data_IF_879380571588
#
_entry.id   IF_879380571588
#
_cell.length_a   1.000
_cell.length_b   1.000
_cell.length_c   1.000
_cell.angle_alpha   90.00
_cell.angle_beta   90.00
_cell.angle_gamma   90.00
#
_symmetry.space_group_name_H-M   'P 1'
#
loop_
_entity.id
_entity.type
_entity.pdbx_description
1 polymer ?
#
# COMPACT_ATOMS: atom_id res chain seq x y z
N UNK A 1 34.94 13.32 -27.91
CA UNK A 1 33.96 14.73 -28.55
C UNK A 1 33.02 14.66 -27.32
N UNK A 2 32.42 15.34 -26.35
CA UNK A 2 31.86 15.67 -25.11
C UNK A 2 30.21 16.19 -25.87
N UNK A 3 29.57 15.41 -26.10
CA UNK A 3 28.16 15.76 -26.11
C UNK A 3 27.78 16.21 -24.98
N UNK A 4 27.81 17.72 -24.68
CA UNK A 4 27.17 18.79 -23.99
C UNK A 4 25.59 18.64 -23.75
N UNK A 5 25.23 17.05 -23.12
CA UNK A 5 23.92 16.59 -22.75
C UNK A 5 23.01 18.16 -22.25
N UNK A 6 23.63 19.48 -21.94
CA UNK A 6 22.56 20.23 -20.87
C UNK A 6 22.45 21.87 -21.87
N UNK A 7 22.91 21.29 -22.80
CA UNK A 7 22.56 22.36 -24.04
C UNK A 7 20.92 22.65 -24.77
N UNK A 8 20.59 23.70 -25.04
CA UNK A 8 19.35 23.80 -25.68
C UNK A 8 19.43 23.13 -26.96
N UNK A 9 19.13 22.24 -27.69
CA UNK A 9 18.35 21.51 -29.23
C UNK A 9 17.95 22.55 -29.77
N UNK A 10 17.93 22.27 -30.98
CA UNK A 10 17.78 22.74 -32.03
C UNK A 10 16.40 23.70 -32.01
N UNK A 11 15.76 22.96 -31.66
CA UNK A 11 14.00 23.61 -31.56
C UNK A 11 13.53 24.22 -30.02
N UNK A 12 14.51 24.34 -28.55
CA UNK A 12 14.13 24.80 -27.39
C UNK A 12 13.87 26.63 -27.82
N UNK A 13 14.16 26.94 -28.88
CA UNK A 13 14.15 28.57 -28.37
C UNK A 13 13.32 28.87 -29.32
N UNK A 14 12.24 28.99 -28.56
CA UNK A 14 10.37 29.81 -29.12
C UNK A 14 11.10 31.58 -29.47
N UNK A 15 11.04 32.03 -30.49
CA UNK A 15 11.10 33.09 -30.95
C UNK A 15 9.91 33.72 -30.35
N UNK A 16 10.02 34.88 -29.10
CA UNK A 16 9.01 35.66 -28.94
C UNK A 16 8.21 36.73 -29.53
N UNK A 17 7.10 36.32 -30.08
CA UNK A 17 6.23 37.50 -30.60
C UNK A 17 6.01 38.67 -30.02
N UNK A 18 6.31 40.39 -31.01
CA UNK A 18 6.63 41.59 -31.04
C UNK A 18 5.65 42.08 -29.89
N UNK A 19 6.11 41.88 -28.74
CA UNK A 19 6.65 43.25 -27.25
C UNK A 19 6.40 42.73 -26.57
N UNK A 20 8.34 42.54 -26.33
CA UNK A 20 8.63 42.07 -24.85
C UNK A 20 9.20 42.72 -23.92
N UNK A 21 8.55 43.15 -22.59
CA UNK A 21 9.15 43.83 -22.12
C UNK A 21 11.03 43.26 -21.60
N UNK A 22 11.91 43.99 -21.35
CA UNK A 22 13.43 44.12 -21.25
C UNK A 22 14.29 42.65 -20.40
N UNK A 23 13.32 41.64 -20.14
CA UNK A 23 13.87 40.50 -18.88
C UNK A 23 13.22 39.23 -19.00
N UNK A 24 12.50 38.94 -20.57
CA UNK A 24 12.26 37.55 -20.66
C UNK A 24 12.45 36.79 -22.06
N UNK A 25 14.28 36.24 -21.83
CA UNK A 25 14.51 35.25 -22.20
C UNK A 25 14.12 33.54 -21.94
N UNK A 26 13.19 33.40 -22.92
CA UNK A 26 12.89 31.96 -22.43
C UNK A 26 14.01 30.89 -22.57
N UNK A 27 14.20 30.62 -21.26
CA UNK A 27 15.18 29.82 -21.35
C UNK A 27 15.14 28.74 -21.38
N UNK A 28 15.77 28.23 -22.89
CA UNK A 28 15.65 26.84 -24.00
C UNK A 28 16.11 26.04 -22.65
N UNK A 29 16.42 24.68 -23.36
CA UNK A 29 17.16 23.27 -22.67
C UNK A 29 16.09 23.09 -21.00
N UNK A 30 17.15 22.51 -20.34
CA UNK A 30 17.22 21.97 -19.14
C UNK A 30 16.71 23.25 -18.24
N UNK A 31 17.16 24.45 -18.22
CA UNK A 31 16.92 25.53 -17.63
C UNK A 31 15.41 25.69 -17.96
N UNK A 32 15.20 26.19 -19.20
CA UNK A 32 13.80 25.75 -19.80
C UNK A 32 12.70 25.11 -18.88
N UNK A 33 13.07 23.90 -18.87
CA UNK A 33 12.38 22.63 -17.97
C UNK A 33 12.32 23.22 -16.26
N UNK A 34 13.31 23.91 -15.66
CA UNK A 34 13.23 23.72 -14.56
C UNK A 34 12.17 24.49 -14.30
N UNK A 35 12.19 25.83 -15.34
CA UNK A 35 11.29 27.12 -15.09
C UNK A 35 10.00 26.40 -15.12
N UNK A 36 9.53 25.94 -16.34
CA UNK A 36 7.87 25.16 -16.37
C UNK A 36 7.68 24.41 -14.95
N UNK A 37 8.67 23.29 -14.45
CA UNK A 37 8.26 22.79 -13.45
C UNK A 37 7.75 23.65 -12.34
N UNK A 38 8.08 25.06 -12.09
CA UNK A 38 7.45 25.83 -11.12
C UNK A 38 6.34 26.29 -11.76
N UNK A 39 6.05 26.15 -12.72
CA UNK A 39 4.22 26.67 -12.86
C UNK A 39 3.18 26.67 -12.36
N UNK A 40 2.21 27.36 -12.22
CA UNK A 40 1.02 26.85 -11.19
C UNK A 40 0.00 26.27 -11.84
N UNK A 41 0.71 26.29 -13.07
CA UNK A 41 -0.66 25.07 -14.24
C UNK A 41 0.16 23.91 -14.40
N UNK A 42 -1.03 23.08 -14.07
CA UNK A 42 -0.11 21.34 -14.13
C UNK A 42 0.25 21.05 -15.62
N UNK A 43 0.00 21.27 -16.67
CA UNK A 43 0.15 21.34 -17.69
C UNK A 43 1.22 21.51 -18.38
N UNK A 44 1.67 22.28 -18.17
CA UNK A 44 3.13 23.00 -18.27
C UNK A 44 3.65 22.05 -17.27
N UNK A 45 3.46 21.92 -16.23
CA UNK A 45 4.42 20.97 -14.87
C UNK A 45 4.84 19.57 -15.82
N UNK A 46 3.55 19.05 -16.47
CA UNK A 46 3.52 17.51 -16.75
C UNK A 46 4.27 17.67 -18.26
N UNK A 47 4.19 18.86 -19.34
CA UNK A 47 5.00 19.04 -20.43
C UNK A 47 6.76 19.08 -19.89
N UNK A 48 6.83 20.42 -19.14
CA UNK A 48 8.09 20.05 -18.30
C UNK A 48 8.48 18.63 -18.10
N UNK A 49 8.32 17.69 -17.23
CA UNK A 49 8.54 16.50 -17.32
C UNK A 49 8.75 15.60 -18.27
N UNK A 50 7.86 15.81 -19.06
CA UNK A 50 8.17 14.56 -20.39
C UNK A 50 9.49 15.35 -21.11
N UNK A 51 9.48 16.57 -20.91
CA UNK A 51 10.89 17.29 -21.76
C UNK A 51 11.70 16.91 -20.93
N UNK A 52 11.91 16.87 -19.83
CA UNK A 52 13.17 16.39 -18.79
C UNK A 52 13.73 14.90 -18.88
N UNK A 53 12.98 14.18 -19.92
CA UNK A 53 13.54 13.10 -20.56
C UNK A 53 14.72 12.71 -21.54
N UNK A 54 14.62 14.13 -22.09
CA UNK A 54 15.67 14.49 -23.10
C UNK A 54 16.79 14.90 -22.73
N UNK A 55 17.30 15.23 -21.27
CA UNK A 55 18.33 15.53 -20.85
C UNK A 55 19.11 14.59 -19.91
N UNK A 56 18.85 13.64 -20.38
CA UNK A 56 20.06 12.53 -19.53
C UNK A 56 19.82 12.49 -18.43
N UNK A 57 20.64 12.33 -17.28
CA UNK A 57 21.25 12.35 -16.03
C UNK A 57 20.49 13.70 -15.19
N UNK A 58 20.65 15.22 -16.19
CA UNK A 58 20.22 16.23 -15.13
C UNK A 58 18.56 15.70 -15.40
N UNK A 59 18.38 15.51 -16.96
CA UNK A 59 16.37 15.39 -16.76
C UNK A 59 15.99 14.38 -15.55
N UNK A 60 16.41 13.13 -15.42
CA UNK A 60 16.18 12.34 -14.75
C UNK A 60 16.52 12.80 -13.35
N UNK A 61 17.24 13.40 -12.66
CA UNK A 61 17.54 14.05 -11.54
C UNK A 61 16.14 14.89 -11.23
N UNK A 62 15.75 15.62 -12.28
CA UNK A 62 14.59 16.78 -12.12
C UNK A 62 12.95 15.35 -11.85
N UNK A 63 13.13 14.26 -12.72
CA UNK A 63 11.97 13.51 -12.50
C UNK A 63 11.92 13.06 -10.94
N UNK A 64 12.82 12.68 -10.88
CA UNK A 64 13.31 12.03 -9.60
C UNK A 64 12.38 13.12 -8.09
N UNK A 65 13.37 14.44 -8.41
CA UNK A 65 13.01 15.40 -7.63
C UNK A 65 11.28 15.89 -7.64
N UNK A 66 10.99 15.58 -8.39
CA UNK A 66 9.25 15.31 -8.53
C UNK A 66 8.23 14.67 -8.09
N UNK A 67 8.91 13.77 -7.34
CA UNK A 67 8.12 12.84 -6.51
C UNK A 67 8.06 13.49 -5.15
N UNK A 68 8.73 14.93 -5.09
CA UNK A 68 8.21 15.00 -3.54
C UNK A 68 7.48 16.75 -3.85
N UNK A 69 6.86 16.31 -5.17
CA UNK A 69 6.21 17.56 -5.51
C UNK A 69 5.00 17.95 -4.67
N UNK A 70 4.27 19.20 -4.21
CA UNK A 70 3.20 19.46 -3.81
C UNK A 70 1.81 19.10 -4.57
N UNK A 71 1.91 19.04 -5.90
CA UNK A 71 0.56 18.52 -6.59
C UNK A 71 0.54 16.83 -6.59
N UNK A 72 -0.46 16.03 -6.18
CA UNK A 72 -0.48 14.95 -6.80
C UNK A 72 -0.54 14.24 -8.01
N UNK A 73 -1.09 15.22 -9.08
CA UNK A 73 -1.19 14.89 -10.52
C UNK A 73 0.48 14.97 -10.75
N UNK A 74 1.21 16.10 -10.45
CA UNK A 74 2.63 15.79 -10.90
C UNK A 74 3.54 14.98 -9.98
N UNK A 75 3.54 14.35 -9.08
CA UNK A 75 3.82 13.07 -8.49
C UNK A 75 3.77 11.84 -8.86
N UNK A 76 2.78 11.92 -9.53
CA UNK A 76 2.00 10.23 -10.20
C UNK A 76 2.76 10.49 -11.93
N UNK A 77 2.52 11.69 -12.54
CA UNK A 77 3.62 11.40 -13.84
C UNK A 77 4.70 11.65 -13.53
N UNK A 78 5.50 12.01 -12.62
CA UNK A 78 6.67 11.90 -12.64
C UNK A 78 7.06 10.17 -11.85
N UNK A 79 6.10 9.51 -11.23
CA UNK A 79 6.20 8.08 -11.10
C UNK A 79 5.89 7.20 -12.21
N UNK A 80 5.23 7.60 -13.11
CA UNK A 80 5.05 6.97 -14.55
C UNK A 80 6.08 6.99 -15.17
N UNK A 81 6.53 8.07 -15.87
CA UNK A 81 8.05 8.31 -16.42
C UNK A 81 9.00 7.25 -15.68
N UNK A 82 9.10 7.11 -14.30
CA UNK A 82 10.59 6.31 -13.95
C UNK A 82 9.85 5.00 -13.81
N UNK A 83 8.94 4.74 -14.16
CA UNK A 83 8.40 3.22 -14.15
C UNK A 83 9.03 2.43 -15.54
N UNK A 84 9.29 3.73 -16.25
CA UNK A 84 9.95 3.18 -17.97
C UNK A 84 11.24 3.06 -17.84
N UNK A 85 11.78 3.14 -16.71
CA UNK A 85 13.51 3.11 -16.63
C UNK A 85 13.95 2.40 -16.24
N UNK A 86 14.92 1.87 -16.67
CA UNK A 86 15.81 0.68 -15.71
C UNK A 86 17.62 1.14 -15.32
N UNK A 87 17.43 2.78 -15.43
CA UNK A 87 18.99 3.00 -14.49
C UNK A 87 18.44 2.93 -13.07
N UNK A 88 19.85 2.80 -12.92
CA UNK A 88 19.73 2.00 -10.53
C UNK A 88 19.60 3.47 -10.29
N UNK A 89 19.66 4.55 -10.33
CA UNK A 89 18.60 5.83 -10.14
C UNK A 89 17.16 6.11 -9.96
N UNK A 90 16.63 5.52 -11.19
CA UNK A 90 15.13 5.42 -11.13
C UNK A 90 14.77 4.23 -10.61
N UNK A 91 15.53 2.91 -10.44
CA UNK A 91 14.72 1.97 -9.32
C UNK A 91 15.22 2.36 -8.09
N UNK A 92 16.64 2.74 -7.46
CA UNK A 92 16.71 3.44 -6.24
C UNK A 92 15.63 4.00 -5.83
N UNK A 93 15.14 5.29 -6.80
CA UNK A 93 14.38 6.41 -6.50
C UNK A 93 13.22 5.73 -6.23
N UNK A 94 12.72 4.46 -7.38
CA UNK A 94 11.08 4.45 -6.93
C UNK A 94 11.47 3.41 -5.88
N UNK A 95 12.38 2.27 -5.10
CA UNK A 95 12.81 1.89 -4.16
C UNK A 95 12.35 2.38 -2.97
N UNK A 96 12.95 4.05 -3.23
CA UNK A 96 12.72 4.76 -1.80
C UNK A 96 11.84 6.32 -1.77
N UNK A 97 11.39 6.40 -3.00
CA UNK A 97 10.21 7.52 -3.05
C UNK A 97 8.93 6.33 -2.64
N UNK A 98 8.81 6.23 -1.89
CA UNK A 98 7.71 5.57 -1.01
C UNK A 98 6.56 5.72 -1.21
N UNK A 99 5.87 4.88 -2.63
CA UNK A 99 4.70 5.26 -3.24
C UNK A 99 4.14 3.97 -2.76
N UNK A 100 3.24 3.88 -1.75
CA UNK A 100 2.10 2.64 -1.38
C UNK A 100 1.32 2.83 -2.56
N UNK A 101 1.30 3.43 -3.56
CA UNK A 101 0.69 3.83 -4.93
C UNK A 101 1.92 3.00 -6.11
N UNK A 102 0.99 2.53 -6.73
CA UNK A 102 1.74 2.74 -8.56
C UNK A 102 1.91 1.27 -9.20
N UNK A 103 1.84 0.15 -8.69
CA UNK A 103 1.67 -1.08 -9.41
C UNK A 103 1.22 -2.57 -8.62
N UNK A 104 1.95 -2.63 -7.86
CA UNK A 104 1.94 -3.94 -7.20
C UNK A 104 0.62 -4.47 -6.48
N UNK A 105 0.10 -3.51 -5.56
CA UNK A 105 -0.99 -3.90 -5.49
C UNK A 105 -2.32 -3.35 -6.48
N UNK A 106 -2.24 -2.75 -7.45
CA UNK A 106 -3.00 -2.48 -8.75
C UNK A 106 -2.88 -3.78 -9.26
N UNK A 107 -2.01 -4.57 -9.72
CA UNK A 107 -1.89 -5.60 -10.41
C UNK A 107 -2.47 -6.89 -9.52
N UNK A 108 -2.58 -6.59 -8.32
CA UNK A 108 -3.17 -7.74 -6.95
C UNK A 108 -5.15 -7.36 -7.32
N UNK A 109 -5.02 -6.34 -7.83
CA UNK A 109 -6.56 -5.84 -8.11
C UNK A 109 -6.82 -5.93 -9.17
N UNK A 110 -6.18 -6.22 -10.37
CA UNK A 110 -6.79 -7.17 -11.25
C UNK A 110 -7.37 -8.54 -11.44
N UNK A 111 -7.86 -8.61 -10.42
CA UNK A 111 -8.52 -9.84 -9.87
C UNK A 111 -10.21 -9.28 -10.51
N UNK A 112 -10.44 -9.93 -11.96
CA UNK A 112 -11.50 -9.68 -12.23
C UNK A 112 -12.49 -10.95 -11.92
N UNK A 113 -13.00 -10.21 -10.92
CA UNK A 113 -14.55 -10.33 -10.66
C UNK A 113 -14.59 -11.88 -9.32
N UNK A 114 -13.47 -12.17 -8.32
CA UNK A 114 -13.70 -12.74 -7.21
C UNK A 114 -13.29 -11.79 -6.06
N UNK A 115 -14.05 -12.11 -5.08
CA UNK A 115 -14.19 -11.98 -3.54
C UNK A 115 -13.33 -12.78 -2.79
N UNK A 116 -12.27 -13.76 -3.29
CA UNK A 116 -12.05 -14.54 -2.73
C UNK A 116 -10.29 -14.65 -2.60
N UNK A 117 -9.20 -14.89 -1.84
CA UNK A 117 -8.43 -14.98 -1.87
C UNK A 117 -8.19 -16.32 -2.38
N UNK A 118 -7.74 -16.16 -3.82
CA UNK A 118 -7.68 -17.54 -4.88
C UNK A 118 -6.13 -17.74 -4.64
N UNK A 119 -5.48 -16.73 -4.70
CA UNK A 119 -3.78 -17.50 -5.21
C UNK A 119 -2.93 -16.95 -3.84
N UNK A 120 -1.89 -17.42 -3.57
CA UNK A 120 -0.51 -16.74 -2.60
C UNK A 120 -0.24 -15.25 -3.42
N UNK A 121 0.30 -14.96 -2.61
CA UNK A 121 0.86 -13.27 -2.84
C UNK A 121 2.35 -13.81 -3.87
N UNK A 122 2.45 -12.86 -5.09
CA UNK A 122 3.49 -12.92 -5.82
C UNK A 122 4.46 -12.29 -5.67
N UNK A 123 4.21 -11.33 -4.81
CA UNK A 123 5.32 -10.02 -4.39
C UNK A 123 4.54 -9.71 -2.69
N UNK A 124 5.90 -9.51 -2.22
CA UNK A 124 5.45 -8.43 -1.05
C UNK A 124 6.45 -7.38 -0.39
N UNK A 125 5.97 -6.23 -0.52
CA UNK A 125 6.93 -5.49 -0.42
C UNK A 125 8.42 -4.79 -1.35
N UNK A 126 8.05 -4.77 -2.25
CA UNK A 126 8.70 -4.57 -3.15
C UNK A 126 9.20 -5.66 -4.16
N UNK A 127 8.99 -6.78 -3.21
CA UNK A 127 9.98 -8.16 -3.65
C UNK A 127 9.29 -9.22 -4.23
N UNK A 128 10.12 -10.05 -5.11
CA UNK A 128 9.40 -10.88 -5.55
C UNK A 128 8.96 -12.60 -4.49
N UNK A 129 7.93 -12.66 -4.02
CA UNK A 129 7.58 -13.75 -3.49
C UNK A 129 8.34 -15.20 -3.99
N UNK A 130 8.81 -15.95 -3.68
CA UNK A 130 9.03 -17.37 -3.32
C UNK A 130 9.15 -18.37 -2.39
N UNK A 131 8.77 -19.48 -2.54
CA UNK A 131 8.95 -20.85 -1.58
C UNK A 131 10.79 -20.82 -1.62
N UNK A 132 10.75 -20.91 -0.23
CA UNK A 132 11.78 -21.36 0.28
C UNK A 132 12.59 -22.98 0.08
N UNK A 133 13.70 -23.27 -0.54
CA UNK A 133 13.36 -24.68 -0.72
C UNK A 133 14.74 -24.83 -0.36
N UNK A 134 14.95 -25.88 0.69
CA UNK A 134 16.19 -25.62 1.42
C UNK A 134 17.43 -26.67 0.68
N UNK A 135 17.14 -27.16 -0.28
CA UNK A 135 17.71 -27.64 -1.61
C UNK A 135 18.52 -26.57 -2.33
N UNK A 136 18.15 -25.50 -2.62
CA UNK A 136 18.65 -24.50 -3.06
C UNK A 136 19.09 -23.50 -2.17
N UNK A 137 18.49 -23.32 -1.41
CA UNK A 137 18.94 -21.81 0.14
C UNK A 137 18.65 -20.44 -0.53
N UNK A 138 19.27 -19.45 0.08
CA UNK A 138 18.86 -17.99 0.42
C UNK A 138 19.93 -17.75 -1.05
N UNK A 139 18.95 -17.77 -1.90
CA UNK A 139 19.70 -16.97 -3.79
C UNK A 139 19.68 -15.49 -3.29
N UNK A 140 18.80 -14.80 -3.02
CA UNK A 140 18.78 -13.33 -3.11
C UNK A 140 18.27 -12.62 -1.91
N UNK A 141 19.23 -11.92 -1.44
CA UNK A 141 18.44 -11.24 0.69
C UNK A 141 17.90 -10.41 0.33
N UNK A 142 18.00 -9.22 -0.66
CA UNK A 142 17.39 -8.11 -1.19
C UNK A 142 16.07 -8.33 -2.33
N UNK A 143 16.21 -8.53 -2.96
CA UNK A 143 15.12 -9.00 -3.71
C UNK A 143 14.03 -9.78 -3.96
N UNK A 144 14.15 -10.57 -3.02
CA UNK A 144 13.26 -12.02 -2.54
C UNK A 144 12.68 -12.05 -1.36
N UNK A 145 11.16 -12.19 -1.17
CA UNK A 145 10.47 -12.57 0.27
C UNK A 145 10.51 -13.94 0.45
N UNK A 146 11.01 -14.77 0.64
CA UNK A 146 11.15 -16.08 0.81
C UNK A 146 9.80 -16.27 1.61
N UNK A 147 8.53 -17.35 1.41
CA UNK A 147 7.49 -18.10 1.71
C UNK A 147 8.08 -19.40 2.38
N UNK A 148 7.61 -19.55 3.00
CA UNK A 148 7.10 -20.58 4.27
C UNK A 148 5.13 -21.11 4.47
N UNK A 149 5.09 -21.91 3.35
CA UNK A 149 3.80 -22.21 3.31
C UNK A 149 3.48 -23.86 2.81
N UNK A 150 2.86 -24.62 3.89
CA UNK A 150 2.06 -26.13 3.50
C UNK A 150 1.05 -25.90 3.03
N UNK A 151 0.36 -26.74 2.52
CA UNK A 151 -0.93 -27.04 2.30
C UNK A 151 -1.38 -28.08 3.06
N UNK A 152 -3.24 -28.24 2.65
CA UNK A 152 -4.04 -28.75 3.83
C UNK A 152 -3.68 -30.42 3.46
N UNK A 153 -3.23 -30.78 2.37
CA UNK A 153 -2.75 -32.18 2.12
C UNK A 153 -1.13 -32.35 2.26
N UNK A 154 -0.76 -31.53 3.00
CA UNK A 154 0.81 -31.86 3.04
C UNK A 154 1.22 -32.44 4.32
N UNK A 155 2.12 -33.42 4.06
CA UNK A 155 2.85 -33.87 5.28
C UNK A 155 4.20 -33.13 5.48
N UNK A 156 4.29 -32.07 4.99
CA UNK A 156 5.71 -30.68 4.98
C UNK A 156 5.05 -30.17 6.31
N UNK A 157 6.35 -30.37 7.58
CA UNK A 157 6.26 -29.09 8.58
C UNK A 157 7.25 -28.05 7.94
N UNK A 158 6.50 -26.56 8.59
CA UNK A 158 7.30 -25.56 7.88
C UNK A 158 8.55 -24.91 8.70
N UNK A 159 8.00 -26.06 10.42
CA UNK A 159 9.16 -25.69 11.48
C UNK A 159 10.96 -26.12 10.27
N UNK A 160 10.90 -27.31 9.97
CA UNK A 160 11.80 -28.21 9.62
C UNK A 160 12.83 -27.32 8.68
N UNK A 161 11.75 -26.64 7.35
CA UNK A 161 12.74 -25.63 6.65
C UNK A 161 12.67 -24.56 7.22
N UNK A 162 12.18 -23.89 8.25
CA UNK A 162 12.59 -22.65 8.76
C UNK A 162 14.14 -22.89 9.80
N UNK A 163 14.11 -23.80 10.23
CA UNK A 163 15.76 -24.55 10.73
C UNK A 163 16.92 -24.40 9.73
N UNK A 164 16.26 -25.11 8.62
CA UNK A 164 17.07 -24.95 7.74
C UNK A 164 17.50 -23.80 7.26
N UNK A 165 16.57 -22.91 6.78
CA UNK A 165 16.78 -21.19 6.73
C UNK A 165 18.18 -20.66 7.91
N UNK A 166 17.54 -21.09 9.00
CA UNK A 166 18.75 -20.79 10.14
C UNK A 166 19.90 -20.72 10.04
N UNK A 167 20.30 -22.03 9.20
CA UNK A 167 21.82 -22.77 8.66
C UNK A 167 22.37 -21.50 7.41
N UNK A 168 21.82 -21.27 6.99
CA UNK A 168 22.51 -20.81 5.75
C UNK A 168 22.90 -19.61 6.04
N UNK A 169 24.47 -19.31 5.96
CA UNK A 169 25.66 -18.28 6.01
C UNK A 169 24.51 -16.77 5.69
N UNK A 170 23.65 -16.64 4.75
CA UNK A 170 22.96 -15.26 4.30
C UNK A 170 22.54 -15.12 5.22
N UNK A 171 21.82 -15.72 6.30
CA UNK A 171 19.96 -15.59 6.92
C UNK A 171 19.98 -14.10 7.36
N UNK A 172 21.28 -13.90 8.01
CA UNK A 172 21.01 -12.31 8.77
C UNK A 172 21.36 -11.51 7.63
N UNK A 173 21.07 -11.69 6.37
CA UNK A 173 21.03 -10.65 4.93
C UNK A 173 19.27 -10.75 4.84
N UNK A 174 18.83 -11.58 5.03
CA UNK A 174 17.86 -11.78 4.25
C UNK A 174 16.51 -10.16 4.68
N UNK A 175 15.99 -9.55 4.04
CA UNK A 175 15.52 -8.59 3.96
C UNK A 175 13.33 -9.00 4.43
N UNK A 176 13.32 -10.34 3.69
CA UNK A 176 11.55 -9.89 3.96
C UNK A 176 11.29 -11.59 3.92
N UNK A 177 10.13 -11.87 4.95
CA UNK A 177 9.46 -13.62 4.90
C UNK A 177 8.47 -13.39 4.95
N UNK A 178 7.44 -14.61 4.03
CA UNK A 178 6.07 -14.31 4.26
C UNK A 178 5.76 -15.93 4.71
N UNK A 179 4.33 -15.81 5.70
CA UNK A 179 4.52 -16.64 6.01
C UNK A 179 2.62 -17.24 5.94
N UNK A 180 2.52 -18.44 5.28
CA UNK A 180 1.44 -18.91 4.98
C UNK A 180 0.59 -19.94 6.04
N UNK A 181 -0.08 -21.34 5.46
CA UNK A 181 -0.19 -21.89 6.51
C UNK A 181 1.04 -22.80 6.94
N UNK A 182 1.08 -23.26 8.68
CA UNK A 182 1.96 -23.49 9.11
C UNK A 182 2.24 -24.83 9.40
N UNK A 183 0.71 -25.55 9.42
CA UNK A 183 0.61 -27.06 9.41
C UNK A 183 -0.74 -27.64 8.89
N UNK A 184 -1.22 -28.67 7.90
CA UNK A 184 -1.65 -29.56 7.79
C UNK A 184 -3.55 -29.37 8.28
N UNK A 185 -2.91 -29.63 9.55
CA UNK A 185 -4.38 -29.47 11.00
C UNK A 185 -4.38 -27.94 11.32
N UNK A 186 -5.52 -27.97 10.07
CA UNK A 186 -6.32 -26.58 10.16
C UNK A 186 -6.94 -26.13 11.54
N UNK A 187 -7.15 -26.94 12.55
CA UNK A 187 -7.78 -26.95 13.65
C UNK A 187 -6.91 -26.68 14.90
N UNK A 188 -5.95 -26.55 14.95
CA UNK A 188 -4.42 -26.10 15.74
C UNK A 188 -4.64 -24.40 15.87
N UNK A 189 -5.72 -23.95 17.02
CA UNK A 189 -5.53 -22.71 16.68
C UNK A 189 -4.03 -21.49 17.24
N UNK A 190 -3.00 -22.13 17.14
CA UNK A 190 -1.78 -21.77 17.37
C UNK A 190 -0.55 -21.69 16.08
N UNK A 191 -1.12 -21.58 14.64
CA UNK A 191 -0.24 -21.79 13.64
C UNK A 191 0.45 -20.11 13.58
N UNK A 192 -0.32 -19.27 13.61
CA UNK A 192 0.49 -17.88 14.11
C UNK A 192 1.31 -17.46 15.21
N UNK A 193 0.80 -17.59 16.09
CA UNK A 193 1.91 -18.01 17.77
C UNK A 193 3.04 -18.75 17.17
N UNK A 194 3.20 -19.87 16.62
CA UNK A 194 4.33 -20.30 16.46
C UNK A 194 5.54 -19.90 15.13
N UNK A 195 4.46 -19.01 14.19
CA UNK A 195 5.05 -18.07 13.61
C UNK A 195 5.98 -17.04 14.45
N UNK A 196 5.36 -16.32 15.75
CA UNK A 196 5.63 -15.20 16.29
C UNK A 196 6.95 -16.05 16.84
N UNK A 197 6.46 -16.59 17.81
CA UNK A 197 8.08 -17.53 18.58
C UNK A 197 8.91 -17.84 17.56
N UNK A 198 8.96 -18.30 16.35
CA UNK A 198 10.00 -18.65 15.56
C UNK A 198 10.47 -17.65 15.41
N UNK A 199 10.18 -16.03 14.96
CA UNK A 199 10.57 -14.85 14.74
C UNK A 199 10.97 -14.18 15.91
N UNK A 200 10.71 -14.34 16.82
CA UNK A 200 11.49 -13.82 18.52
C UNK A 200 12.88 -14.71 19.05
N UNK A 201 12.48 -15.62 18.67
CA UNK A 201 13.50 -17.03 18.65
C UNK A 201 14.90 -16.74 17.44
N UNK A 202 14.06 -16.24 16.68
CA UNK A 202 15.38 -15.98 15.70
C UNK A 202 15.65 -14.39 14.96
N UNK A 203 15.87 -14.10 16.27
CA UNK A 203 15.93 -12.39 15.91
C UNK A 203 17.40 -12.07 15.98
N UNK A 204 18.68 -13.09 16.48
CA UNK A 204 19.99 -12.82 16.66
C UNK A 204 20.18 -13.21 15.34
N UNK A 205 19.63 -14.06 13.98
CA UNK A 205 20.37 -14.82 12.93
C UNK A 205 19.22 -13.73 12.45
N UNK A 206 18.21 -13.56 11.96
CA UNK A 206 17.68 -12.38 11.38
C UNK A 206 17.69 -10.97 11.35
N UNK A 207 18.75 -10.81 11.26
CA UNK A 207 19.17 -9.38 11.75
C UNK A 207 18.61 -8.14 10.81
N UNK A 208 18.86 -8.38 9.70
CA UNK A 208 18.34 -7.42 8.46
C UNK A 208 16.46 -7.34 7.66
N UNK A 209 16.15 -8.13 8.80
CA UNK A 209 14.75 -8.22 8.94
C UNK A 209 14.03 -6.90 8.55
N UNK A 210 13.00 -6.98 7.52
CA UNK A 210 12.81 -5.34 7.20
C UNK A 210 11.22 -5.69 6.80
N UNK A 211 10.73 -6.72 6.38
CA UNK A 211 9.23 -7.11 5.82
C UNK A 211 8.73 -8.26 6.42
N UNK A 212 7.07 -8.48 6.80
CA UNK A 212 6.98 -10.01 7.07
C UNK A 212 5.69 -9.61 7.10
N UNK A 213 5.18 -10.92 6.19
CA UNK A 213 3.90 -11.64 6.13
C UNK A 213 3.86 -12.32 6.47
N UNK A 214 2.74 -12.53 7.82
CA UNK A 214 1.65 -13.43 8.29
C UNK A 214 0.48 -13.73 8.15
N UNK A 215 -0.16 -15.30 7.25
CA UNK A 215 -0.93 -14.99 7.08
C UNK A 215 -1.58 -15.72 5.61
N UNK A 216 -0.22 -15.78 4.64
CA UNK A 216 -0.34 -15.47 3.18
C UNK A 216 -1.04 -16.99 2.78
N UNK A 217 -2.48 -16.94 3.20
CA UNK A 217 -2.96 -18.24 3.15
C UNK A 217 -4.40 -17.58 1.91
N UNK A 218 -4.85 -18.89 1.28
CA UNK A 218 -5.65 -18.88 0.31
C UNK A 218 -6.92 -19.59 1.28
N UNK A 219 -8.33 -19.22 -0.08
CA UNK A 219 -9.62 -19.46 0.65
C UNK A 219 -9.75 -20.99 0.23
N UNK A 220 -9.03 -21.75 -0.57
CA UNK A 220 -8.90 -22.99 -0.61
C UNK A 220 -8.55 -23.70 -0.03
N UNK A 221 -7.52 -23.30 1.09
CA UNK A 221 -6.41 -23.72 2.27
C UNK A 221 -7.11 -23.53 3.81
N UNK A 222 -7.47 -22.08 3.79
CA UNK A 222 -8.30 -21.86 4.79
C UNK A 222 -8.94 -20.34 4.49
N UNK A 223 -10.41 -20.64 5.19
CA UNK A 223 -10.94 -19.35 5.14
C UNK A 223 -10.65 -18.30 6.16
N UNK A 224 -10.47 -16.46 5.59
CA UNK A 224 -9.86 -15.63 6.76
C UNK A 224 -10.56 -16.08 8.01
N UNK A 225 -11.64 -16.34 8.04
CA UNK A 225 -12.42 -15.53 9.28
C UNK A 225 -11.73 -17.40 10.10
N UNK A 226 -11.41 -18.32 9.78
CA UNK A 226 -10.99 -19.60 10.84
C UNK A 226 -9.51 -19.13 10.98
N UNK A 227 -9.16 -18.49 10.57
CA UNK A 227 -7.66 -17.49 11.30
C UNK A 227 -7.78 -16.83 12.61
N UNK A 228 -6.38 -17.77 13.36
CA UNK A 228 -6.58 -16.79 14.52
C UNK A 228 -4.83 -16.24 14.90
N UNK A 229 -5.59 -14.87 14.90
CA UNK A 229 -3.86 -14.13 14.93
C UNK A 229 -4.09 -13.79 16.59
N UNK A 230 -3.02 -13.99 17.26
CA UNK A 230 -2.76 -13.42 18.70
C UNK A 230 -0.99 -13.41 18.80
N UNK A 231 -0.88 -12.31 19.64
CA UNK A 231 0.24 -11.87 20.49
C UNK A 231 1.20 -11.36 19.45
N UNK A 232 1.16 -10.51 18.27
CA UNK A 232 1.91 -10.24 17.33
C UNK A 232 3.03 -9.45 17.39
N UNK A 233 2.81 -7.90 18.76
CA UNK A 233 3.22 -6.98 19.42
C UNK A 233 5.21 -7.42 19.22
N UNK A 234 5.21 -8.59 19.76
CA UNK A 234 6.81 -9.32 20.30
C UNK A 234 7.66 -9.35 18.79
N UNK A 235 6.93 -9.87 17.90
CA UNK A 235 7.40 -9.23 16.79
C UNK A 235 7.91 -8.00 16.31
N UNK A 236 7.32 -7.28 16.43
CA UNK A 236 7.84 -5.90 16.59
C UNK A 236 9.01 -5.10 17.65
N UNK A 237 9.02 -6.27 18.98
CA UNK A 237 10.11 -5.61 20.10
C UNK A 237 11.30 -6.16 19.38
N UNK A 238 11.11 -7.47 18.47
CA UNK A 238 12.39 -8.57 18.03
C UNK A 238 13.20 -7.84 17.00
N UNK A 239 12.45 -7.14 15.87
CA UNK A 239 12.91 -6.53 15.02
C UNK A 239 12.99 -5.15 15.11
N UNK A 240 13.59 -4.41 15.23
CA UNK A 240 13.73 -2.58 15.28
C UNK A 240 14.09 -2.35 14.12
N UNK A 241 14.30 -2.80 12.96
CA UNK A 241 14.44 -2.34 11.79
C UNK A 241 13.33 -2.61 11.00
N UNK A 242 11.93 -3.24 11.65
CA UNK A 242 11.15 -3.27 10.78
C UNK A 242 10.46 -2.60 10.02
N UNK A 243 9.92 -2.03 9.00
CA UNK A 243 9.66 -1.69 8.33
C UNK A 243 8.18 -1.96 7.49
N UNK A 244 7.58 -3.02 7.54
CA UNK A 244 6.58 -3.32 6.91
C UNK A 244 5.60 -4.89 7.66
N UNK A 245 4.84 -5.10 8.53
CA UNK A 245 3.99 -5.81 8.82
C UNK A 245 2.63 -6.15 7.63
N UNK A 246 2.52 -7.34 7.87
CA UNK A 246 1.22 -7.50 6.83
C UNK A 246 0.90 -8.43 7.83
N UNK A 247 -0.74 -8.14 8.18
CA UNK A 247 -1.22 -9.94 8.88
C UNK A 247 -2.41 -9.80 8.00
N UNK A 248 -2.65 -11.48 8.04
CA UNK A 248 -3.99 -11.29 7.13
C UNK A 248 -4.80 -12.85 8.45
N UNK A 249 -5.60 -12.60 8.84
CA UNK A 249 -6.60 -13.99 10.00
C UNK A 249 -8.21 -12.86 10.18
N UNK A 250 -9.03 -13.57 10.36
CA UNK A 250 -10.24 -13.44 10.76
C UNK A 250 -9.86 -13.15 12.41
N UNK A 251 -9.94 -14.04 13.19
CA UNK A 251 -9.99 -14.41 14.92
C UNK A 251 -8.52 -13.10 15.46
N UNK A 252 -9.09 -12.22 16.09
CA UNK A 252 -8.08 -10.67 16.48
C UNK A 252 -8.20 -10.54 17.74
N UNK A 253 -8.99 -11.10 18.45
CA UNK A 253 -9.22 -10.51 20.56
C UNK A 253 -7.74 -9.94 20.69
N UNK A 254 -6.93 -10.41 20.37
CA UNK A 254 -5.67 -10.02 21.20
C UNK A 254 -3.90 -9.64 20.26
N UNK A 255 -4.41 -8.73 19.40
CA UNK A 255 -3.51 -8.78 18.01
C UNK A 255 -2.19 -7.98 18.52
N UNK A 256 -2.57 -6.98 19.35
CA UNK A 256 -1.07 -5.98 20.08
C UNK A 256 -1.28 -5.83 21.29
N UNK A 257 0.02 -5.57 22.00
CA UNK A 257 -0.07 -4.84 23.32
C UNK A 257 0.65 -3.33 22.83
N UNK A 258 1.00 -2.37 23.80
CA UNK A 258 0.91 -0.80 23.97
C UNK A 258 2.78 -1.14 24.01
N UNK A 259 3.56 -0.74 22.69
CA UNK A 259 4.55 -0.31 22.32
C UNK A 259 5.02 0.75 21.61
N UNK A 260 6.18 0.85 21.24
CA UNK A 260 6.70 1.92 20.36
C UNK A 260 7.63 1.20 19.54
N UNK A 261 7.35 1.33 17.80
CA UNK A 261 8.15 0.73 16.69
C UNK A 261 8.44 2.47 15.99
N UNK A 262 9.97 2.80 16.23
CA UNK A 262 10.09 3.85 15.38
C UNK A 262 10.38 3.84 13.79
N UNK A 263 10.45 2.39 13.58
CA UNK A 263 10.94 2.06 11.98
C UNK A 263 9.78 1.58 10.93
N UNK A 264 8.42 1.12 12.10
CA UNK A 264 7.56 0.45 11.53
C UNK A 264 6.25 1.89 9.99
N UNK A 265 6.66 1.93 9.07
CA UNK A 265 6.49 2.45 8.03
C UNK A 265 4.97 1.99 7.78
N UNK A 266 4.87 0.75 7.18
CA UNK A 266 3.50 0.41 6.86
C UNK A 266 2.68 -1.33 7.69
N UNK A 267 1.61 -0.81 8.19
CA UNK A 267 0.54 -1.71 9.04
C UNK A 267 -0.57 -2.18 8.00
N UNK A 268 -0.63 -3.17 7.70
CA UNK A 268 -2.00 -4.02 6.87
C UNK A 268 -2.10 -5.09 7.76
N UNK A 269 -3.82 -5.08 7.91
CA UNK A 269 -4.75 -5.65 8.53
C UNK A 269 -5.72 -6.32 7.50
N UNK A 270 -5.65 -7.00 7.16
CA UNK A 270 -6.90 -8.26 6.45
C UNK A 270 -7.25 -9.25 7.45
N UNK A 271 -9.13 -8.70 7.18
CA UNK A 271 -9.89 -9.66 8.52
C UNK A 271 -11.25 -9.80 7.46
N UNK A 272 -11.89 -10.72 8.04
CA UNK A 272 -13.12 -10.82 7.67
C UNK A 272 -14.20 -10.24 8.72
N UNK A 273 -13.43 -9.91 9.90
CA UNK A 273 -14.58 -8.71 10.77
C UNK A 273 -13.47 -8.79 11.90
N UNK A 274 -13.55 -7.69 11.71
CA UNK A 274 -12.40 -6.65 12.98
C UNK A 274 -13.42 -6.80 14.11
N UNK A 275 -12.23 -6.72 15.28
CA UNK A 275 -12.66 -6.94 16.69
C UNK A 275 -13.01 -5.17 17.02
N UNK A 276 -13.46 -4.68 18.30
CA UNK A 276 -13.42 -3.34 18.64
C UNK A 276 -12.20 -3.54 19.27
N UNK A 277 -11.87 -4.45 20.32
CA UNK A 277 -10.76 -4.66 21.02
C UNK A 277 -9.68 -4.51 20.38
N UNK A 278 -9.48 -5.15 18.89
CA UNK A 278 -7.93 -4.96 18.20
C UNK A 278 -8.09 -3.16 17.77
N UNK A 279 -8.96 -2.66 17.19
CA UNK A 279 -9.03 -1.47 16.64
C UNK A 279 -8.42 -0.52 17.96
N UNK A 280 -8.63 -0.85 19.15
CA UNK A 280 -8.52 -0.59 20.63
C UNK A 280 -6.95 -0.58 20.86
N UNK A 281 -6.37 -1.58 20.60
CA UNK A 281 -4.88 -2.52 20.19
C UNK A 281 -3.92 -1.55 19.84
N UNK A 282 -4.56 -1.24 18.39
CA UNK A 282 -3.64 -0.67 17.47
C UNK A 282 -3.62 0.95 18.01
N UNK A 283 -4.78 1.42 18.15
CA UNK A 283 -4.52 3.17 18.83
C UNK A 283 -3.13 3.02 19.87
N UNK A 284 -3.24 1.81 20.37
CA UNK A 284 -2.54 1.70 22.10
C UNK A 284 -0.89 2.08 21.24
N UNK A 285 -0.16 1.57 20.13
CA UNK A 285 0.61 1.98 19.44
C UNK A 285 1.17 2.86 19.14
N UNK A 286 2.68 3.21 19.43
CA UNK A 286 3.27 4.52 18.80
C UNK A 286 4.08 4.08 18.14
N UNK A 287 3.78 4.27 16.95
CA UNK A 287 4.35 4.06 15.36
C UNK A 287 4.55 5.68 15.04
N UNK A 288 5.38 6.47 15.19
CA UNK A 288 5.91 7.36 14.48
C UNK A 288 6.22 7.97 13.23
N UNK A 289 7.19 6.48 12.75
CA UNK A 289 7.11 6.51 11.36
C UNK A 289 6.28 5.99 10.30
N UNK A 290 4.77 5.80 10.67
CA UNK A 290 3.70 5.02 10.08
C UNK A 290 3.37 6.23 8.90
N UNK A 291 3.08 5.51 7.75
CA UNK A 291 3.14 6.12 6.78
C UNK A 291 1.94 5.33 5.84
N UNK A 292 1.52 4.34 6.26
CA UNK A 292 0.68 3.18 5.43
C UNK A 292 -0.03 2.54 6.64
N UNK A 293 -1.36 2.76 6.70
CA UNK A 293 -2.22 2.01 7.52
C UNK A 293 -3.54 1.28 6.48
N UNK A 294 -3.69 0.10 6.79
CA UNK A 294 -4.99 -0.49 5.81
C UNK A 294 -5.41 -1.44 7.17
N UNK A 295 -6.49 -1.06 7.25
CA UNK A 295 -7.61 -2.02 7.79
C UNK A 295 -8.67 -2.56 6.73
N UNK A 296 -9.07 -3.78 6.86
CA UNK A 296 -10.15 -4.39 6.11
C UNK A 296 -11.09 -4.29 7.75
N UNK A 297 -12.09 -3.68 7.57
CA UNK A 297 -13.23 -3.67 8.77
C UNK A 297 -13.88 -5.12 8.77
N UNK A 298 -14.62 -5.78 8.01
CA UNK A 298 -15.29 -7.31 7.66
C UNK A 298 -16.88 -6.70 7.95
N UNK A 299 -17.26 -7.51 8.08
CA UNK A 299 -19.08 -7.35 8.28
C UNK A 299 -19.27 -8.38 9.39
N UNK A 300 -20.55 -8.22 10.26
CA UNK A 300 -20.71 -8.53 11.56
C UNK A 300 -21.19 -10.39 11.30
N UNK A 301 -21.19 -10.89 10.13
CA UNK A 301 -21.50 -12.15 9.98
C UNK A 301 -20.48 -12.68 10.15
N UNK A 302 -18.72 -12.18 9.70
CA UNK A 302 -17.65 -12.65 10.59
C UNK A 302 -17.07 -12.23 11.81
N UNK A 303 -17.73 -11.57 12.92
CA UNK A 303 -18.11 -11.30 14.20
C UNK A 303 -17.43 -10.42 13.90
N UNK A 304 -17.65 -9.27 13.07
CA UNK A 304 -17.06 -7.66 13.54
C UNK A 304 -17.65 -7.19 14.32
N UNK A 305 -17.21 -6.09 15.10
CA UNK A 305 -17.72 -5.44 16.25
C UNK A 305 -17.17 -4.12 16.26
N UNK A 306 -16.63 -3.65 15.26
CA UNK A 306 -16.72 -2.38 15.11
C UNK A 306 -17.18 -1.51 14.75
N UNK A 307 -17.35 -0.65 14.85
CA UNK A 307 -18.68 0.42 14.54
C UNK A 307 -17.71 1.84 13.90
N UNK A 308 -19.05 2.91 13.09
CA UNK A 308 -17.83 3.87 12.48
C UNK A 308 -17.58 5.17 13.74
N UNK A 309 -18.25 4.94 15.09
CA UNK A 309 -17.68 5.48 16.05
C UNK A 309 -16.16 5.27 16.59
N UNK A 310 -15.89 4.11 16.41
CA UNK A 310 -15.03 3.69 16.73
C UNK A 310 -14.05 4.04 16.19
N UNK A 311 -13.84 4.77 14.95
CA UNK A 311 -12.92 5.23 14.26
C UNK A 311 -12.20 6.27 14.44
N UNK A 312 -13.23 6.97 15.32
CA UNK A 312 -12.86 8.66 15.76
C UNK A 312 -11.33 9.03 16.10
N UNK A 313 -11.24 8.16 16.98
CA UNK A 313 -9.51 8.84 17.44
C UNK A 313 -8.92 8.27 16.13
N UNK A 314 -8.80 7.59 15.12
CA UNK A 314 -8.33 7.81 13.99
C UNK A 314 -8.56 8.95 12.90
N UNK A 315 -9.99 9.09 12.84
CA UNK A 315 -10.31 9.86 11.81
C UNK A 315 -9.83 11.84 12.23
N UNK A 316 -9.97 11.77 13.83
CA UNK A 316 -9.84 13.09 14.64
C UNK A 316 -8.59 13.39 15.49
N UNK A 317 -8.30 12.24 15.46
CA UNK A 317 -7.01 12.11 16.34
C UNK A 317 -5.34 12.57 15.36
N UNK A 318 -4.07 12.51 16.19
CA UNK A 318 -3.20 12.93 15.90
C UNK A 318 -2.34 11.66 15.70
N UNK A 319 -2.77 10.05 15.65
CA UNK A 319 -2.03 8.87 16.43
C UNK A 319 -1.06 8.57 15.47
N UNK A 320 -1.01 8.96 13.99
CA UNK A 320 -0.09 8.63 13.12
C UNK A 320 -0.13 10.19 12.63
N UNK A 321 1.58 10.81 12.72
CA UNK A 321 1.48 12.04 12.42
C UNK A 321 2.10 11.64 10.94
N UNK A 322 2.67 11.02 10.43
CA UNK A 322 3.52 10.85 9.27
C UNK A 322 2.37 10.28 8.51
N UNK A 323 1.11 9.75 8.44
CA UNK A 323 0.25 8.96 7.39
C UNK A 323 0.10 9.46 6.32
N UNK A 324 0.09 8.77 5.26
CA UNK A 324 -0.03 9.15 3.71
C UNK A 324 -0.92 8.57 2.82
N UNK A 325 -1.39 7.33 3.56
CA UNK A 325 -2.41 6.04 2.82
C UNK A 325 -3.25 5.43 4.39
N UNK A 326 -4.20 5.82 4.19
CA UNK A 326 -5.21 5.37 5.15
C UNK A 326 -6.20 4.22 4.26
N UNK A 327 -5.99 3.11 4.40
CA UNK A 327 -7.59 1.93 3.94
C UNK A 327 -8.45 1.44 5.03
N UNK A 328 -9.44 1.70 5.10
CA UNK A 328 -10.46 1.59 5.73
C UNK A 328 -11.44 0.48 4.27
N UNK A 329 -10.95 -0.71 4.16
CA UNK A 329 -11.26 -1.16 3.10
C UNK A 329 -12.40 -2.53 3.54
N UNK A 330 -12.90 -2.88 3.05
CA UNK A 330 -13.56 -4.71 3.03
C UNK A 330 -14.73 -3.92 4.42
N UNK A 331 -15.58 -2.89 4.26
CA UNK A 331 -16.66 -2.44 5.17
C UNK A 331 -17.94 -2.72 5.14
N UNK A 332 -18.68 -3.39 5.58
CA UNK A 332 -20.34 -3.14 5.49
C UNK A 332 -20.93 -1.91 5.73
N UNK A 333 -20.40 -0.87 6.50
CA UNK A 333 -20.77 0.11 6.58
C UNK A 333 -19.86 1.37 5.90
N UNK A 334 -19.77 1.13 4.77
CA UNK A 334 -18.77 2.46 4.28
C UNK A 334 -19.39 3.57 3.56
N UNK A 335 -20.74 3.61 3.67
CA UNK A 335 -21.36 4.90 3.85
C UNK A 335 -21.09 6.18 4.93
N UNK A 336 -21.25 4.93 5.67
CA UNK A 336 -21.12 6.02 7.03
C UNK A 336 -19.89 6.21 7.07
N UNK A 337 -18.80 5.17 7.39
CA UNK A 337 -17.21 5.74 7.23
C UNK A 337 -17.04 7.13 6.52
N UNK A 338 -17.49 7.41 5.35
CA UNK A 338 -17.76 7.97 3.93
C UNK A 338 -18.62 9.52 4.83
N UNK A 339 -19.40 9.64 5.31
CA UNK A 339 -20.08 10.42 6.25
C UNK A 339 -19.10 11.31 7.29
N UNK A 340 -18.48 10.32 8.01
CA UNK A 340 -17.56 10.87 8.94
C UNK A 340 -16.23 11.66 8.30
N UNK A 341 -15.75 10.52 7.33
CA UNK A 341 -14.08 10.93 6.90
C UNK A 341 -14.26 12.35 5.84
N UNK A 342 -15.27 12.55 5.28
CA UNK A 342 -15.26 13.89 4.48
C UNK A 342 -15.03 15.42 5.51
N UNK A 343 -15.38 14.98 6.67
CA UNK A 343 -15.18 15.74 7.95
C UNK A 343 -14.36 16.02 8.66
N UNK A 344 -13.37 14.66 8.35
CA UNK A 344 -12.12 14.76 9.23
C UNK A 344 -11.13 14.84 9.29
N UNK A 345 -10.13 15.72 9.92
CA UNK A 345 -8.71 16.35 9.50
C UNK A 345 -7.99 15.22 9.65
N UNK A 346 -8.29 13.80 9.35
CA UNK A 346 -7.14 13.29 8.72
C UNK A 346 -7.32 13.23 7.30
N UNK A 347 -7.88 13.58 6.49
CA UNK A 347 -8.14 13.93 4.81
C UNK A 347 -7.00 14.95 4.63
N UNK A 348 -6.79 15.90 5.42
CA UNK A 348 -6.06 17.16 5.34
C UNK A 348 -4.24 16.68 5.31
N UNK A 349 -4.14 15.52 5.97
CA UNK A 349 -2.62 14.99 5.91
C UNK A 349 -2.43 13.81 5.08
N UNK A 350 -3.32 12.93 4.87
CA UNK A 350 -3.09 12.26 3.62
C UNK A 350 -3.22 12.63 2.59
N UNK A 351 -2.46 11.35 1.18
CA UNK A 351 -2.56 11.68 0.02
C UNK A 351 -3.33 10.47 -0.39
N UNK A 352 -3.78 9.64 -0.15
CA UNK A 352 -4.62 8.61 -0.64
C UNK A 352 -5.79 8.11 0.89
N UNK A 353 -6.73 8.05 0.13
CA UNK A 353 -7.83 7.52 0.98
C UNK A 353 -8.33 6.04 0.01
N UNK A 354 -8.50 5.21 1.06
CA UNK A 354 -9.06 3.77 0.05
C UNK A 354 -9.97 2.81 0.55
N UNK A 355 -11.02 2.64 0.32
CA UNK A 355 -12.14 2.18 0.49
C UNK A 355 -12.66 1.53 0.00
N UNK A 356 -12.05 0.78 -1.28
CA UNK A 356 -12.38 -0.32 -2.13
C UNK A 356 -12.99 -0.92 -1.14
N UNK A 357 -13.49 -2.51 -1.96
CA UNK A 357 -13.88 -4.11 -1.16
C UNK A 357 -15.03 -3.81 -0.35
N UNK A 358 -15.77 -2.64 -0.04
CA UNK A 358 -16.89 -1.97 0.45
C UNK A 358 -18.33 -1.94 -0.24
N UNK A 359 -19.41 -1.93 0.92
CA UNK A 359 -20.56 -1.90 0.05
C UNK A 359 -20.90 -0.12 0.16
N UNK A 360 -20.03 0.37 -0.66
CA UNK A 360 -20.18 2.26 -0.84
C UNK A 360 -21.02 2.10 -2.21
N UNK A 361 -22.38 2.86 -1.90
CA UNK A 361 -23.37 3.57 -2.98
C UNK A 361 -23.16 4.48 -3.35
N UNK A 362 -23.94 4.89 -4.41
CA UNK A 362 -24.17 6.65 -4.83
C UNK A 362 -24.34 7.20 -3.89
N UNK A 363 -24.83 7.44 -2.74
CA UNK A 363 -25.50 7.83 -1.82
C UNK A 363 -24.19 8.65 -1.18
N UNK A 364 -22.90 7.44 -0.70
CA UNK A 364 -21.81 7.78 0.37
C UNK A 364 -21.01 8.02 -0.93
N UNK A 365 -20.96 7.82 -2.24
CA UNK A 365 -20.16 8.55 -3.66
C UNK A 365 -20.42 10.25 -3.67
N UNK A 366 -21.55 10.13 -3.34
CA UNK A 366 -22.13 11.72 -3.90
C UNK A 366 -21.86 12.43 -2.71
N UNK A 367 -21.12 12.20 -1.67
CA UNK A 367 -20.65 12.77 -0.20
C UNK A 367 -19.68 13.16 -0.55
N UNK A 368 -18.36 12.38 -1.53
CA UNK A 368 -17.44 12.04 -1.71
C UNK A 368 -17.17 13.35 -3.11
N UNK A 369 -18.00 13.16 -3.89
CA UNK A 369 -17.98 14.11 -5.21
C UNK A 369 -18.25 15.76 -4.50
N UNK A 370 -19.21 16.12 -3.49
CA UNK A 370 -19.37 17.13 -2.93
C UNK A 370 -18.47 17.88 -1.77
N UNK A 371 -17.37 16.77 -1.62
CA UNK A 371 -16.24 17.27 -0.22
C UNK A 371 -14.95 18.16 -1.26
N UNK A 372 -14.40 19.06 -1.01
CA UNK A 372 -13.24 19.70 -1.94
C UNK A 372 -12.19 19.12 -1.27
N UNK A 373 -12.06 18.48 -0.20
CA UNK A 373 -10.86 18.16 0.55
C UNK A 373 -10.50 16.96 -0.44
N UNK A 374 -11.02 16.24 -1.13
CA UNK A 374 -11.25 15.01 -2.03
C UNK A 374 -10.19 15.03 -3.15
N UNK A 375 -10.61 16.43 -3.67
CA UNK A 375 -9.45 16.61 -4.73
C UNK A 375 -8.30 17.23 -4.41
N UNK A 376 -7.86 17.13 -2.97
CA UNK A 376 -7.01 17.23 -2.36
C UNK A 376 -5.71 16.50 -2.42
N UNK A 377 -6.50 15.05 -2.42
CA UNK A 377 -6.10 13.91 -2.56
C UNK A 377 -5.24 13.28 -3.96
N UNK A 378 -3.84 12.60 -4.02
CA UNK A 378 -3.69 12.06 -4.96
C UNK A 378 -4.98 10.99 -5.30
N UNK A 379 -5.18 10.00 -4.86
CA UNK A 379 -5.89 9.11 -5.44
C UNK A 379 -7.04 8.88 -4.12
N UNK A 380 -8.09 8.81 -4.62
CA UNK A 380 -9.01 7.99 -3.99
C UNK A 380 -9.90 6.60 -4.98
N UNK A 381 -9.27 5.44 -3.86
CA UNK A 381 -9.79 4.22 -4.41
C UNK A 381 -10.82 3.75 -3.87
N UNK A 382 -11.73 3.11 -4.86
CA UNK A 382 -13.19 3.00 -4.45
C UNK A 382 -13.60 1.57 -5.28
N UNK A 383 -12.55 0.45 -5.60
CA UNK A 383 -12.76 -0.53 -7.10
C UNK A 383 -13.64 -1.33 -5.45
N UNK A 384 -14.47 -1.98 -6.53
CA UNK A 384 -14.98 -3.46 -5.66
C UNK A 384 -16.06 -2.57 -4.96
N UNK A 385 -17.06 -2.05 -5.39
CA UNK A 385 -17.49 -1.00 -4.38
C UNK A 385 -19.17 -1.53 -5.23
N UNK A 386 -20.24 -0.54 -4.61
CA UNK A 386 -21.96 -0.79 -5.68
C UNK A 386 -21.91 0.85 -6.16
N UNK A 387 -21.11 1.45 -6.90
CA UNK A 387 -20.98 2.87 -7.06
C UNK A 387 -21.22 2.67 -8.58
N UNK A 388 -22.36 3.21 -9.34
CA UNK A 388 -23.09 3.11 -10.32
C UNK A 388 -22.63 3.42 -11.60
N UNK A 389 -22.57 3.03 -12.65
CA UNK A 389 -21.70 3.63 -13.91
C UNK A 389 -21.80 5.52 -14.19
N UNK A 390 -23.21 5.90 -13.85
CA UNK A 390 -23.56 6.85 -13.65
C UNK A 390 -23.07 8.05 -13.27
N UNK A 391 -22.59 7.60 -11.57
CA UNK A 391 -21.92 8.50 -10.42
C UNK A 391 -20.17 8.16 -10.61
N UNK A 392 -19.97 7.24 -11.47
CA UNK A 392 -18.54 7.24 -11.77
C UNK A 392 -17.98 8.26 -12.89
N UNK A 393 -18.88 8.79 -13.42
CA UNK A 393 -18.64 9.29 -14.64
C UNK A 393 -18.44 10.58 -14.58
N UNK A 394 -19.14 11.13 -12.96
CA UNK A 394 -19.11 12.21 -12.11
C UNK A 394 -18.29 12.41 -11.48
N UNK A 395 -17.61 11.48 -10.65
CA UNK A 395 -16.21 11.47 -9.63
C UNK A 395 -14.78 11.05 -10.53
N UNK A 396 -14.97 10.74 -12.44
CA UNK A 396 -13.75 10.63 -13.08
C UNK A 396 -13.59 12.56 -13.68
N UNK A 397 -14.48 13.05 -13.19
CA UNK A 397 -14.01 14.55 -13.65
C UNK A 397 -13.44 15.08 -12.52
N UNK A 398 -13.71 14.35 -11.60
CA UNK A 398 -12.48 15.36 -10.57
C UNK A 398 -11.13 15.59 -10.19
N UNK A 399 -10.53 16.11 -9.62
CA UNK A 399 -8.79 16.23 -9.87
C UNK A 399 -8.15 15.33 -9.03
N UNK A 400 -8.73 14.32 -7.89
CA UNK A 400 -8.27 13.36 -8.07
C UNK A 400 -8.45 12.38 -8.37
N UNK A 401 -7.28 11.63 -8.41
CA UNK A 401 -7.15 9.87 -9.00
C UNK A 401 -8.40 9.00 -8.78
N UNK A 402 -10.07 9.00 -9.62
CA UNK A 402 -10.19 7.88 -8.69
C UNK A 402 -10.29 6.31 -9.39
N UNK A 403 -10.14 5.27 -8.37
CA UNK A 403 -9.68 4.00 -9.00
C UNK A 403 -11.31 3.46 -8.81
N UNK A 404 -11.77 2.68 -9.88
CA UNK A 404 -12.78 2.06 -9.59
C UNK A 404 -13.09 0.75 -10.19
N UNK A 405 -12.08 -0.76 -10.17
CA UNK A 405 -12.02 -1.48 -11.03
C UNK A 405 -13.07 -2.41 -9.75
N UNK A 406 -13.89 -3.14 -10.80
CA UNK A 406 -14.52 -4.31 -10.57
C UNK A 406 -15.47 -3.64 -9.41
N UNK A 407 -16.09 -2.97 -9.93
CA UNK A 407 -17.15 -2.38 -9.13
C UNK A 407 -18.73 -3.45 -9.62
N UNK A 408 -19.41 -3.61 -8.49
CA UNK A 408 -20.52 -4.99 -8.35
C UNK A 408 -22.23 -4.07 -8.60
N UNK A 409 -22.86 -5.09 -9.27
CA UNK A 409 -24.28 -4.94 -9.39
C UNK A 409 -25.36 -5.06 -8.17
N UNK A 410 -25.98 -4.97 -7.86
CA UNK A 410 -27.19 -5.14 -7.04
C UNK A 410 -28.36 -5.78 -7.33
N UNK A 411 -29.21 -6.67 -7.58
CA UNK A 411 -30.72 -6.32 -7.39
C UNK A 411 -31.25 -6.19 -6.55
N UNK A 412 -30.96 -6.43 -5.20
CA UNK A 412 -31.98 -5.97 -4.10
C UNK A 412 -30.67 -5.65 -3.25
N UNK A 413 -31.05 -4.51 -2.14
CA UNK A 413 -30.50 -4.33 -1.18
C UNK A 413 -29.72 -5.12 -0.20
N UNK A 414 -30.34 -6.62 -0.17
CA UNK A 414 -29.69 -7.28 0.82
C UNK A 414 -28.67 -8.30 -0.09
N UNK A 415 -28.50 -8.15 -1.31
CA UNK A 415 -27.16 -8.71 -2.10
C UNK A 415 -26.08 -7.98 -1.51
N UNK A 416 -25.80 -7.10 -1.70
CA UNK A 416 -24.42 -6.22 -0.80
C UNK A 416 -23.68 -6.98 0.07
N UNK A 417 -22.58 -7.14 -0.41
CA UNK A 417 -21.38 -7.53 0.68
C UNK A 417 -19.90 -6.85 0.75
N UNK A 418 -19.63 -6.99 1.30
CA UNK A 418 -17.75 -6.11 1.94
C UNK A 418 -17.31 -7.88 1.31
N UNK A 419 -16.02 -7.46 0.02
CA UNK A 419 -15.29 -8.43 -0.71
C UNK A 419 -15.44 -9.85 0.08
N UNK A 420 -14.18 -9.84 1.17
CA UNK A 420 -14.43 -11.17 2.10
C UNK A 420 -15.57 -11.48 2.79
N UNK A 421 -16.61 -11.90 2.36
CA UNK A 421 -17.60 -12.22 3.18
C UNK A 421 -18.15 -13.71 2.88
N UNK A 422 -17.09 -14.12 3.35
CA UNK A 422 -17.15 -15.74 2.69
C UNK A 422 -16.55 -16.37 1.71
#
# INVERSE_FOLDING_TARGET
>A
MTNNQNQPREFDAVLGGETAPIYDAVLGGIEGVKRRLLSQFIEDREEALNDALQYGASGLDLIIQSLQDKSGKIRRYACVLLNERNEPQAIAALQSYKPWFLKERWELEKRKGSSFITSHSQKFANRKVEKYDPQVGITDTVGTAYAFRTNRDGDEFIADKLELLLEDSRVGKVEALVFGMWHSDVFESDSSQNIVNFLVNAQDKLTNLKAVFIGDVTDDESMISHMSHNYISPVLEAYPNLEILKIRGGNTHRMFNPIRHNKLKALIIETGGLRKESLLQLYSLQLPALEHLEIWLGSLNYRCTCSVEDLAPLLYGDLFPNLIYLGLRNSEYTNEIVREIVQAPVLQKIQVLDISLGNLTDEGAELLLNSPIINQLDILNISETYVTDEMLELLWQMDVRVIAEGNRVYEYEGDRYCTVAE
#
